data_IF_880386076489
#
_entry.id   IF_880386076489
#
_cell.length_a   1.000
_cell.length_b   1.000
_cell.length_c   1.000
_cell.angle_alpha   90.00
_cell.angle_beta   90.00
_cell.angle_gamma   90.00
#
_symmetry.space_group_name_H-M   'P 1'
#
loop_
_entity.id
_entity.type
_entity.pdbx_description
1 polymer ?
#
# COMPACT_ATOMS: atom_id res chain seq x y z
N UNK A 1 13.80 -14.93 26.58
CA UNK A 1 12.58 -13.62 26.70
C UNK A 1 13.02 -11.98 26.39
N UNK A 2 12.88 -12.05 25.08
CA UNK A 2 13.55 -10.57 24.39
C UNK A 2 12.17 -9.50 23.50
N UNK A 3 11.95 -8.77 24.40
CA UNK A 3 10.30 -8.13 24.62
C UNK A 3 10.33 -7.09 22.81
N UNK A 4 9.65 -7.55 22.16
CA UNK A 4 9.03 -7.08 20.95
C UNK A 4 7.42 -7.27 21.09
N UNK A 5 6.75 -6.49 22.75
CA UNK A 5 5.37 -6.27 22.71
C UNK A 5 4.68 -5.37 23.42
N UNK A 6 5.21 -4.03 23.04
CA UNK A 6 4.29 -3.15 23.13
C UNK A 6 4.31 -1.71 21.84
N UNK A 7 3.60 -2.69 20.92
CA UNK A 7 2.57 -1.50 20.56
C UNK A 7 1.47 -2.09 19.79
N UNK A 8 0.29 -2.19 20.04
CA UNK A 8 -0.76 -2.70 19.29
C UNK A 8 -0.10 -2.40 17.53
N UNK A 9 -0.32 -3.17 16.74
CA UNK A 9 0.61 -3.33 15.16
C UNK A 9 -0.80 -2.68 14.39
N UNK A 10 -0.82 -1.34 14.55
CA UNK A 10 -1.46 -0.32 14.16
C UNK A 10 -1.24 -0.39 12.72
N UNK A 11 0.22 -0.83 12.06
CA UNK A 11 0.10 -1.12 10.56
C UNK A 11 -0.13 -2.04 9.62
N UNK A 12 -0.54 -2.61 8.65
CA UNK A 12 -1.45 -3.46 7.87
C UNK A 12 0.26 -4.59 7.56
N UNK A 13 -0.17 -5.82 7.82
CA UNK A 13 1.02 -6.55 7.84
C UNK A 13 1.47 -6.70 6.11
N UNK A 14 1.15 -6.11 5.68
CA UNK A 14 1.99 -6.10 4.22
C UNK A 14 2.80 -4.69 4.02
N UNK A 15 2.72 -3.22 5.26
CA UNK A 15 3.78 -2.46 5.12
C UNK A 15 4.64 -3.07 5.98
N UNK A 16 4.32 -3.49 6.58
CA UNK A 16 5.73 -4.23 7.82
C UNK A 16 6.72 -5.05 6.88
N UNK A 17 5.95 -5.78 6.35
CA UNK A 17 6.93 -6.82 4.99
C UNK A 17 7.68 -5.88 4.30
N UNK A 18 7.06 -5.11 3.59
CA UNK A 18 7.86 -4.19 2.74
C UNK A 18 9.15 -3.48 3.35
N UNK A 19 8.85 -2.69 4.71
CA UNK A 19 10.21 -2.25 5.54
C UNK A 19 10.76 -3.54 5.77
N UNK A 20 10.21 -4.38 5.92
CA UNK A 20 11.14 -5.60 6.65
C UNK A 20 12.07 -6.02 5.57
N UNK A 21 11.82 -6.12 4.33
CA UNK A 21 12.49 -6.43 3.07
C UNK A 21 14.04 -6.00 2.78
N UNK A 22 13.31 -4.26 3.02
CA UNK A 22 14.79 -3.71 2.85
C UNK A 22 15.94 -3.44 4.03
N UNK A 23 14.78 -3.79 5.29
CA UNK A 23 16.13 -3.29 6.90
C UNK A 23 16.68 -4.85 6.77
N UNK A 24 16.14 -5.89 6.24
CA UNK A 24 17.06 -7.49 6.30
C UNK A 24 18.25 -7.40 5.39
N UNK A 25 18.09 -6.77 3.58
CA UNK A 25 18.73 -6.21 3.09
C UNK A 25 19.55 -5.71 3.40
N UNK A 26 19.87 -4.54 4.65
CA UNK A 26 20.45 -3.63 4.63
C UNK A 26 21.05 -4.26 5.55
N UNK A 27 20.79 -5.06 6.76
CA UNK A 27 21.32 -5.32 7.64
C UNK A 27 22.29 -6.97 6.95
N UNK A 28 21.89 -6.86 6.35
CA UNK A 28 22.34 -8.46 5.49
C UNK A 28 23.86 -7.74 4.47
N UNK A 29 23.99 -6.53 4.46
CA UNK A 29 25.44 -5.87 3.37
C UNK A 29 26.24 -4.82 5.01
N UNK A 30 25.36 -4.43 5.60
CA UNK A 30 25.79 -3.09 6.49
C UNK A 30 25.61 -3.21 8.19
N UNK A 31 25.30 -4.86 8.31
CA UNK A 31 24.90 -5.22 9.72
C UNK A 31 26.08 -4.70 10.77
N UNK A 32 27.67 -5.38 10.21
CA UNK A 32 28.70 -5.28 11.29
C UNK A 32 29.49 -4.33 10.84
N UNK A 33 28.96 -2.76 10.34
CA UNK A 33 29.40 -1.65 10.68
C UNK A 33 28.49 -1.26 11.70
N UNK A 34 29.27 0.27 12.18
CA UNK A 34 29.16 0.99 12.52
C UNK A 34 27.84 1.90 11.74
N UNK A 35 27.48 1.83 12.35
CA UNK A 35 26.29 3.45 11.17
C UNK A 35 26.63 4.21 10.99
N UNK A 36 27.75 5.16 11.85
CA UNK A 36 28.67 6.43 11.94
C UNK A 36 29.34 6.32 10.28
N UNK A 37 29.48 5.21 9.85
CA UNK A 37 30.96 4.89 9.10
C UNK A 37 30.00 4.76 7.49
N UNK A 38 28.96 5.00 7.82
CA UNK A 38 27.79 4.25 6.38
C UNK A 38 28.28 5.78 5.70
N UNK A 39 28.75 5.70 4.48
CA UNK A 39 28.84 6.51 3.84
C UNK A 39 27.72 7.12 2.87
N UNK A 40 27.08 8.05 2.43
CA UNK A 40 26.65 8.43 1.51
C UNK A 40 26.64 7.88 0.21
N UNK A 41 27.79 7.28 -0.46
CA UNK A 41 28.19 6.60 -1.52
C UNK A 41 27.31 5.12 -1.39
N UNK A 42 27.84 4.71 -0.24
CA UNK A 42 27.43 3.13 0.35
C UNK A 42 25.84 2.83 0.19
N UNK A 43 24.86 4.07 0.63
CA UNK A 43 23.84 3.95 0.52
C UNK A 43 23.18 4.12 -0.71
N UNK A 44 23.69 4.95 -1.58
CA UNK A 44 23.30 5.22 -3.18
C UNK A 44 23.42 3.87 -3.78
N UNK A 45 24.80 3.36 -3.31
CA UNK A 45 25.10 1.46 -4.39
C UNK A 45 24.11 0.80 -4.08
N UNK A 46 23.75 0.45 -2.73
CA UNK A 46 23.30 -0.33 -1.84
C UNK A 46 21.40 -0.09 -2.48
N UNK A 47 20.85 1.25 -2.51
CA UNK A 47 19.80 1.55 -3.44
C UNK A 47 19.87 1.21 -4.70
N UNK A 48 20.51 1.17 -5.11
CA UNK A 48 20.83 1.20 -6.77
C UNK A 48 20.41 -0.18 -7.00
N UNK A 49 21.16 -1.46 -6.05
CA UNK A 49 21.64 -2.79 -6.30
C UNK A 49 19.99 -3.11 -6.43
N UNK A 50 19.71 -2.81 -5.00
CA UNK A 50 18.13 -3.28 -4.32
C UNK A 50 16.63 -3.28 -5.07
N UNK A 51 17.33 -1.99 -6.03
CA UNK A 51 16.42 -1.47 -6.63
C UNK A 51 16.66 -1.26 -8.43
N UNK A 52 17.42 -2.09 -8.94
CA UNK A 52 17.98 -2.50 -10.50
C UNK A 52 16.42 -2.52 -11.16
N UNK A 53 16.30 -1.89 -12.19
CA UNK A 53 14.92 -2.82 -13.23
C UNK A 53 13.91 -2.33 -12.62
N UNK A 54 13.52 -1.61 -11.40
CA UNK A 54 12.31 -1.21 -11.11
C UNK A 54 12.26 0.04 -11.13
N UNK A 55 10.66 0.51 -11.13
CA UNK A 55 9.77 1.37 -11.51
C UNK A 55 10.55 2.16 -10.50
N UNK A 56 10.59 4.01 -11.15
CA UNK A 56 10.85 4.75 -10.57
C UNK A 56 10.22 4.84 -8.92
N UNK A 57 8.67 4.71 -9.02
CA UNK A 57 8.03 4.67 -7.65
C UNK A 57 8.62 3.79 -6.83
N UNK A 58 8.88 2.52 -7.23
CA UNK A 58 9.75 1.55 -6.10
C UNK A 58 10.58 2.07 -5.59
N UNK A 59 11.43 2.44 -6.33
CA UNK A 59 12.81 3.63 -5.80
C UNK A 59 12.71 4.33 -4.97
N UNK A 60 11.93 5.53 -5.17
CA UNK A 60 11.32 6.42 -3.87
C UNK A 60 10.61 5.59 -3.00
N UNK A 61 9.63 4.56 -2.53
CA UNK A 61 9.52 3.76 -1.83
C UNK A 61 10.36 3.34 -1.25
N UNK A 62 11.78 2.72 -1.84
CA UNK A 62 12.65 1.83 -0.81
C UNK A 62 13.72 2.80 -0.09
N UNK A 63 13.76 4.14 -0.93
CA UNK A 63 14.72 5.10 -0.12
C UNK A 63 13.93 5.46 1.17
N UNK A 64 12.56 6.12 0.65
CA UNK A 64 11.61 6.45 1.98
C UNK A 64 11.80 5.61 2.98
N UNK A 65 11.79 4.46 2.99
CA UNK A 65 11.91 3.48 3.77
C UNK A 65 13.59 3.00 5.18
N UNK A 66 14.41 3.30 3.96
CA UNK A 66 15.72 3.36 4.81
C UNK A 66 16.01 4.88 4.73
N UNK A 67 15.30 6.28 4.40
CA UNK A 67 15.51 7.45 5.54
C UNK A 67 14.54 7.52 6.46
N UNK A 68 13.32 7.02 6.77
CA UNK A 68 12.69 6.40 7.54
C UNK A 68 13.27 5.75 9.09
N UNK A 69 14.18 4.87 8.23
CA UNK A 69 14.95 4.41 9.16
C UNK A 69 16.12 5.23 9.92
N UNK A 70 17.09 5.92 9.21
CA UNK A 70 17.75 6.37 9.65
C UNK A 70 17.25 7.86 10.72
N UNK A 71 15.94 8.77 9.90
CA UNK A 71 15.15 9.55 10.66
C UNK A 71 14.66 8.90 12.55
N UNK A 72 14.77 7.68 12.52
CA UNK A 72 14.35 6.84 13.54
C UNK A 72 15.27 6.81 14.80
N UNK A 73 16.65 6.73 13.68
CA UNK A 73 17.48 6.27 14.89
C UNK A 73 17.89 7.93 15.02
N UNK A 74 18.15 8.76 14.43
CA UNK A 74 18.39 10.40 15.19
C UNK A 74 17.25 10.70 16.15
N UNK A 75 15.84 10.17 15.91
CA UNK A 75 15.11 10.65 16.74
C UNK A 75 14.92 10.12 18.39
N UNK A 76 15.58 9.07 17.97
CA UNK A 76 15.50 8.10 19.74
C UNK A 76 16.65 7.72 20.10
N UNK A 77 17.66 7.68 19.22
CA UNK A 77 19.13 6.70 19.86
C UNK A 77 19.88 7.83 19.71
N UNK A 78 20.03 8.50 19.14
CA UNK A 78 21.30 9.07 18.96
C UNK A 78 21.26 10.75 18.17
N UNK A 79 20.84 11.83 18.98
CA UNK A 79 20.09 13.31 18.23
C UNK A 79 21.04 13.61 17.02
N UNK A 80 22.50 13.44 17.72
CA UNK A 80 23.45 14.16 16.37
C UNK A 80 24.03 13.58 15.43
N UNK A 81 22.89 11.95 15.27
CA UNK A 81 23.03 11.35 14.01
C UNK A 81 22.76 12.18 12.50
N UNK A 82 23.45 12.35 12.04
CA UNK A 82 23.73 13.01 10.45
C UNK A 82 23.12 11.88 9.37
N UNK A 83 21.15 11.87 9.56
CA UNK A 83 21.08 11.05 8.91
C UNK A 83 21.22 11.12 6.34
N UNK A 84 22.21 10.34 5.72
CA UNK A 84 23.07 10.52 5.03
C UNK A 84 21.97 10.51 4.39
N UNK A 85 20.33 10.62 3.93
CA UNK A 85 19.49 10.54 3.38
C UNK A 85 18.95 11.88 2.71
N UNK A 86 19.26 12.68 3.69
CA UNK A 86 18.72 13.79 4.25
C UNK A 86 19.36 14.78 2.99
N UNK A 87 20.10 14.79 2.81
CA UNK A 87 20.83 15.98 2.06
C UNK A 87 20.02 16.34 0.53
N UNK A 88 19.02 17.18 0.77
CA UNK A 88 18.33 18.17 -0.92
C UNK A 88 18.41 17.19 -2.27
N UNK A 89 19.90 16.87 -2.61
CA UNK A 89 20.54 16.35 -3.70
C UNK A 89 19.64 15.04 -3.88
N UNK A 90 20.11 14.06 -2.53
CA UNK A 90 19.47 12.92 -2.83
C UNK A 90 17.86 12.42 -2.51
N UNK A 91 17.02 13.70 -1.70
CA UNK A 91 15.78 13.51 -1.93
C UNK A 91 15.34 13.79 -3.30
N UNK A 92 16.27 15.06 -4.18
CA UNK A 92 15.81 15.22 -5.53
C UNK A 92 15.60 14.19 -6.46
N UNK A 93 16.56 13.34 -6.23
CA UNK A 93 17.03 12.00 -7.39
C UNK A 93 16.05 10.76 -6.88
N UNK A 94 15.74 10.81 -5.77
CA UNK A 94 14.60 9.78 -5.38
C UNK A 94 13.18 10.25 -5.45
N UNK A 95 12.74 11.69 -6.05
CA UNK A 95 11.68 12.17 -6.11
C UNK A 95 11.49 11.46 -7.47
N UNK A 96 10.22 10.91 -7.50
CA UNK A 96 9.43 10.04 -8.45
C UNK A 96 8.42 11.07 -9.82
N UNK A 97 9.29 11.68 -10.76
CA UNK A 97 8.45 12.22 -11.85
C UNK A 97 7.34 11.34 -12.74
N UNK A 98 6.35 11.25 -11.86
CA UNK A 98 5.57 10.54 -12.69
C UNK A 98 4.72 11.51 -13.05
N UNK A 99 4.17 11.89 -14.39
CA UNK A 99 3.02 11.86 -14.98
C UNK A 99 2.29 10.74 -14.86
N UNK A 100 1.26 10.49 -14.03
CA UNK A 100 0.38 9.54 -14.37
C UNK A 100 -0.60 9.22 -14.84
N UNK A 101 -0.44 8.98 -16.37
CA UNK A 101 -1.53 8.55 -17.13
C UNK A 101 -2.12 7.58 -16.82
N UNK A 102 -3.03 7.65 -15.92
CA UNK A 102 -4.02 6.84 -15.76
C UNK A 102 -4.72 6.09 -17.02
N UNK A 103 -4.51 4.50 -17.58
CA UNK A 103 -4.76 3.82 -18.40
C UNK A 103 -6.37 4.13 -17.59
N UNK A 104 -7.15 4.60 -17.94
CA UNK A 104 -8.85 5.07 -18.21
C UNK A 104 -9.54 3.91 -18.92
N UNK A 105 -10.06 3.07 -18.26
CA UNK A 105 -11.02 2.12 -19.25
C UNK A 105 -12.08 2.74 -19.56
N UNK A 106 -13.04 2.49 -20.95
CA UNK A 106 -13.89 2.73 -21.22
C UNK A 106 -15.15 2.70 -20.68
N UNK A 107 -15.84 3.08 -20.30
CA UNK A 107 -17.39 2.75 -19.92
C UNK A 107 -17.97 1.19 -20.42
N UNK A 108 -17.72 1.53 -21.77
CA UNK A 108 -18.14 0.35 -22.80
C UNK A 108 -17.59 -0.89 -22.58
N UNK A 109 -16.12 -1.17 -22.59
CA UNK A 109 -15.55 -2.15 -22.32
C UNK A 109 -15.87 -2.52 -21.14
N UNK A 110 -16.07 -1.79 -19.81
CA UNK A 110 -16.28 -2.27 -18.84
C UNK A 110 -17.44 -2.60 -18.43
N UNK A 111 -18.27 -2.18 -19.10
CA UNK A 111 -20.02 -2.96 -19.12
C UNK A 111 -19.77 -4.35 -19.76
N UNK A 112 -19.17 -4.62 -20.86
CA UNK A 112 -18.64 -5.81 -21.76
C UNK A 112 -18.40 -6.72 -21.10
N UNK A 113 -17.19 -6.15 -20.21
CA UNK A 113 -16.35 -7.50 -19.29
C UNK A 113 -16.97 -7.75 -18.27
N UNK A 114 -17.87 -7.19 -18.12
CA UNK A 114 -19.31 -7.29 -16.49
C UNK A 114 -20.07 -8.39 -17.02
N UNK A 115 -20.47 -8.03 -18.77
CA UNK A 115 -21.20 -9.18 -19.28
C UNK A 115 -21.00 -10.37 -19.68
N UNK A 116 -19.69 -10.08 -20.30
CA UNK A 116 -18.88 -11.39 -20.70
C UNK A 116 -18.88 -12.55 -19.48
N UNK A 117 -18.63 -11.87 -18.18
CA UNK A 117 -18.63 -12.70 -16.91
C UNK A 117 -19.40 -13.57 -16.72
N UNK A 118 -19.15 -14.91 -16.75
CA UNK A 118 -20.42 -16.29 -16.48
C UNK A 118 -20.37 -16.15 -15.10
N UNK A 119 -19.34 -16.49 -14.09
CA UNK A 119 -19.34 -16.75 -12.97
C UNK A 119 -20.25 -15.69 -12.18
N UNK A 120 -21.44 -15.94 -10.85
CA UNK A 120 -22.02 -14.66 -10.56
C UNK A 120 -21.47 -13.78 -9.92
N UNK A 121 -20.66 -14.60 -8.66
CA UNK A 121 -19.37 -14.25 -7.95
C UNK A 121 -19.08 -13.11 -8.10
N UNK A 122 -17.93 -13.43 -9.66
CA UNK A 122 -16.87 -12.86 -9.83
C UNK A 122 -17.53 -11.80 -10.94
N UNK A 123 -18.76 -11.89 -11.60
CA UNK A 123 -19.92 -10.75 -12.12
C UNK A 123 -19.95 -9.61 -11.09
N UNK A 124 -20.93 -10.00 -9.70
CA UNK A 124 -20.56 -9.25 -8.93
C UNK A 124 -19.61 -8.14 -7.85
N UNK A 125 -18.88 -8.56 -8.31
CA UNK A 125 -17.51 -8.25 -7.45
C UNK A 125 -17.14 -7.16 -8.70
N UNK A 126 -16.99 -7.62 -9.63
CA UNK A 126 -16.58 -6.52 -10.82
C UNK A 126 -17.92 -5.42 -11.05
N UNK A 127 -19.07 -5.55 -10.79
CA UNK A 127 -20.32 -4.85 -10.59
C UNK A 127 -20.11 -3.79 -9.18
N UNK A 128 -19.99 -4.04 -8.31
CA UNK A 128 -19.69 -3.34 -7.46
C UNK A 128 -18.11 -2.62 -6.89
N UNK A 129 -17.31 -3.04 -7.78
CA UNK A 129 -16.24 -2.38 -7.79
C UNK A 129 -16.74 -1.34 -8.95
N UNK A 130 -16.97 -1.05 -10.08
CA UNK A 130 -17.41 -0.48 -11.35
C UNK A 130 -17.97 0.72 -10.62
N UNK A 131 -19.77 0.09 -10.01
CA UNK A 131 -20.39 1.42 -9.90
C UNK A 131 -20.21 1.46 -8.76
N UNK A 132 -19.83 0.75 -7.68
CA UNK A 132 -19.83 1.02 -6.61
C UNK A 132 -18.87 2.23 -5.91
N UNK A 133 -17.28 2.02 -6.74
CA UNK A 133 -16.37 2.70 -6.78
C UNK A 133 -15.46 1.96 -5.39
N UNK A 134 -16.01 0.20 -5.17
CA UNK A 134 -15.36 -0.02 -4.26
C UNK A 134 -13.58 -0.46 -4.65
N UNK A 135 -12.79 -0.83 -3.68
CA UNK A 135 -11.58 -1.18 -3.95
C UNK A 135 -11.47 -2.94 -3.79
N UNK A 136 -11.29 -3.90 -4.80
CA UNK A 136 -11.12 -5.29 -4.62
C UNK A 136 -10.69 -5.46 -2.91
N UNK A 137 -10.25 -5.30 -2.43
CA UNK A 137 -9.93 -5.47 -0.57
C UNK A 137 -11.32 -5.25 0.04
N UNK A 138 -12.07 -4.32 -0.15
CA UNK A 138 -13.39 -3.93 0.23
C UNK A 138 -14.05 -4.97 0.03
N UNK A 139 -14.53 -4.71 -1.06
CA UNK A 139 -15.44 -5.98 -1.82
C UNK A 139 -15.18 -7.46 -1.30
N UNK A 140 -14.25 -7.94 -1.30
CA UNK A 140 -14.05 -9.31 -0.45
C UNK A 140 -13.77 -9.42 0.96
N UNK A 141 -14.53 -8.30 1.53
CA UNK A 141 -14.47 -8.32 3.16
C UNK A 141 -16.07 -8.73 3.45
N UNK A 142 -16.61 -7.97 2.19
CA UNK A 142 -18.70 -7.88 2.48
C UNK A 142 -19.00 -9.18 3.63
N UNK A 143 -19.87 -8.57 4.00
CA UNK A 143 -20.54 -9.95 4.60
C UNK A 143 -21.87 -9.42 4.74
N UNK A 144 -22.79 -10.60 4.38
CA UNK A 144 -23.93 -10.22 4.91
C UNK A 144 -24.98 -9.37 5.40
N UNK A 145 -24.35 -9.29 6.57
CA UNK A 145 -24.94 -8.65 7.91
C UNK A 145 -24.17 -6.73 7.06
N UNK A 146 -23.21 -6.35 6.46
CA UNK A 146 -23.12 -5.10 5.87
C UNK A 146 -23.99 -4.93 5.02
N UNK A 147 -24.87 -5.52 4.09
CA UNK A 147 -25.75 -5.04 3.58
C UNK A 147 -27.26 -4.48 4.15
N UNK A 148 -27.47 -3.07 3.76
CA UNK A 148 -28.65 -2.63 4.32
C UNK A 148 -29.34 -1.88 3.18
N UNK A 149 -30.16 -2.43 2.02
CA UNK A 149 -30.71 -2.27 1.11
C UNK A 149 -30.03 -2.06 -0.22
N UNK A 150 -29.43 -0.70 -0.10
CA UNK A 150 -28.83 0.11 -1.44
C UNK A 150 -27.52 0.55 -0.63
N UNK A 151 -27.72 0.67 0.78
CA UNK A 151 -26.37 1.00 1.03
C UNK A 151 -25.38 0.23 1.90
N UNK A 152 -24.01 0.14 1.83
CA UNK A 152 -22.67 -1.11 2.22
C UNK A 152 -22.24 -0.53 2.87
N UNK A 153 -22.47 -1.62 4.08
CA UNK A 153 -21.22 -1.05 5.23
C UNK A 153 -19.83 -1.23 5.22
N UNK A 154 -19.11 -0.37 5.02
CA UNK A 154 -17.66 -1.16 5.30
C UNK A 154 -16.92 -0.66 6.35
N UNK A 155 -16.38 -1.69 6.94
CA UNK A 155 -15.56 -1.93 8.13
C UNK A 155 -14.61 -1.60 7.95
N UNK A 156 -13.53 -0.84 8.67
CA UNK A 156 -11.84 -0.52 8.55
C UNK A 156 -11.76 -0.39 6.91
N UNK A 157 -12.30 0.84 6.26
CA UNK A 157 -11.89 1.28 4.92
C UNK A 157 -10.67 1.60 4.85
N UNK A 158 -10.10 1.63 3.78
CA UNK A 158 -8.74 2.01 3.42
C UNK A 158 -8.26 3.74 3.59
N UNK A 159 -9.28 4.28 3.65
CA UNK A 159 -9.36 6.01 4.45
C UNK A 159 -9.31 6.21 5.93
N UNK A 160 -8.70 4.87 6.90
CA UNK A 160 -8.66 5.17 7.75
C UNK A 160 -9.98 5.86 8.81
N UNK A 161 -10.89 6.03 8.26
CA UNK A 161 -12.19 5.88 8.79
C UNK A 161 -12.60 4.40 9.73
N UNK A 162 -13.28 4.86 10.57
CA UNK A 162 -14.07 4.02 11.41
C UNK A 162 -14.73 2.95 10.40
N UNK A 163 -15.59 3.63 9.88
CA UNK A 163 -16.86 3.20 9.15
C UNK A 163 -16.97 4.05 7.40
N UNK A 164 -17.46 4.03 6.51
CA UNK A 164 -17.85 4.27 5.17
C UNK A 164 -19.02 3.69 4.76
N UNK A 165 -20.08 4.40 4.05
CA UNK A 165 -20.83 3.79 3.49
C UNK A 165 -21.12 4.07 2.10
N UNK A 166 -21.42 3.08 1.45
CA UNK A 166 -21.23 3.18 0.10
C UNK A 166 -22.56 2.90 -0.69
N UNK A 167 -23.37 3.67 -1.56
CA UNK A 167 -24.35 3.68 -2.01
C UNK A 167 -24.17 3.02 -3.60
N UNK A 168 -25.08 1.71 -3.67
CA UNK A 168 -25.05 1.32 -4.55
C UNK A 168 -26.14 1.41 -5.55
N UNK A 169 -26.41 1.59 -6.70
CA UNK A 169 -27.60 1.50 -7.96
C UNK A 169 -28.69 0.40 -7.56
N UNK A 170 -29.60 0.43 -7.56
CA UNK A 170 -30.83 -0.73 -7.40
C UNK A 170 -30.84 -1.67 -7.61
N UNK A 171 -30.16 -1.71 -9.51
CA UNK A 171 -30.07 -3.03 -10.14
C UNK A 171 -29.08 -4.10 -9.75
N UNK A 172 -27.68 -2.93 -8.68
CA UNK A 172 -26.74 -3.84 -8.59
C UNK A 172 -27.45 -4.35 -6.74
N UNK A 173 -28.25 -3.63 -6.14
CA UNK A 173 -28.63 -4.22 -4.55
C UNK A 173 -29.24 -5.63 -5.20
N UNK A 174 -30.24 -5.56 -5.78
CA UNK A 174 -31.57 -6.92 -6.19
C UNK A 174 -30.37 -8.09 -6.75
N UNK A 175 -29.62 -7.84 -7.27
CA UNK A 175 -28.87 -8.91 -7.92
C UNK A 175 -28.02 -9.17 -6.81
N UNK A 176 -27.60 -8.44 -5.80
CA UNK A 176 -26.30 -8.95 -4.87
C UNK A 176 -27.56 -9.47 -3.35
N UNK A 177 -28.65 -9.15 -3.26
CA UNK A 177 -29.69 -9.90 -2.28
C UNK A 177 -30.09 -11.16 -3.04
N UNK A 178 -30.43 -11.48 -4.16
CA UNK A 178 -30.67 -12.77 -5.05
C UNK A 178 -29.45 -13.53 -4.52
N UNK A 179 -27.96 -12.99 -4.97
CA UNK A 179 -26.76 -13.75 -4.51
C UNK A 179 -26.59 -14.57 -3.40
N UNK A 180 -27.07 -13.54 -2.06
CA UNK A 180 -26.85 -14.06 -0.72
C UNK A 180 -27.81 -14.47 -0.71
N UNK A 181 -29.26 -15.01 -0.86
CA UNK A 181 -30.13 -16.14 -0.44
C UNK A 181 -29.29 -17.49 -1.20
#
# INVERSE_FOLDING_TARGET
>A
MTGWSITECTRKKNTVRAYQWVMLKFCDEYGDKDLTEISLDQILNFLNKITEGRKPQTKRVRFSHLSSFFNFIRNNLESEFQNPCDTPMVRKLFRSKVTVSWNIIDKETIDEIIFRTTRIRNRLILELMARGGMRIGEVLKLTPADIRDRKLLLRDPKSGKEQEIIFIPQKVANRLRQYIR
#
